data_IF_371232078478
#
_entry.id   IF_371232078478
#
_cell.length_a   1.000
_cell.length_b   1.000
_cell.length_c   1.000
_cell.angle_alpha   90.00
_cell.angle_beta   90.00
_cell.angle_gamma   90.00
#
_symmetry.space_group_name_H-M   'P 1'
#
loop_
_entity.id
_entity.type
_entity.pdbx_description
1 polymer ?
#
# COMPACT_ATOMS: atom_id res chain seq x y z
N UNK A 1 -0.69 1.62 -7.22
CA UNK A 1 -0.05 2.20 -6.03
C UNK A 1 1.57 2.79 -5.79
N UNK A 2 1.81 2.84 -7.47
CA UNK A 2 3.27 3.97 -7.94
C UNK A 2 3.01 5.24 -7.50
N UNK A 3 3.05 6.10 -6.91
CA UNK A 3 2.67 7.62 -6.77
C UNK A 3 3.98 8.08 -7.68
N UNK A 4 4.95 7.41 -7.68
CA UNK A 4 6.39 8.00 -8.19
C UNK A 4 6.41 8.03 -10.11
N UNK A 5 5.39 7.29 -10.63
CA UNK A 5 4.85 6.97 -11.69
C UNK A 5 3.98 8.17 -12.44
N UNK A 6 3.43 9.22 -11.48
CA UNK A 6 2.63 10.12 -12.24
C UNK A 6 2.68 11.59 -11.02
N UNK A 7 2.00 12.87 -12.00
CA UNK A 7 1.72 13.75 -10.96
C UNK A 7 0.59 14.12 -10.10
N UNK A 8 1.09 14.30 -8.52
CA UNK A 8 -0.03 14.95 -8.13
C UNK A 8 -0.46 16.12 -8.57
N UNK A 9 -1.88 16.29 -8.74
CA UNK A 9 -2.28 17.96 -9.05
C UNK A 9 -3.12 18.93 -7.68
N UNK A 10 -3.06 17.94 -6.79
CA UNK A 10 -2.99 18.51 -5.11
C UNK A 10 -1.88 18.74 -4.76
N UNK A 11 -0.28 18.25 -5.03
CA UNK A 11 0.26 18.72 -4.62
C UNK A 11 0.97 20.20 -5.33
N UNK A 12 0.61 20.42 -6.84
CA UNK A 12 1.12 21.15 -7.88
C UNK A 12 0.17 22.15 -7.53
N UNK A 13 -0.74 22.32 -6.72
CA UNK A 13 -1.62 23.08 -6.71
C UNK A 13 -1.32 23.65 -5.09
N UNK A 14 -1.04 23.36 -4.36
CA UNK A 14 -0.26 23.33 -3.25
C UNK A 14 1.09 24.02 -3.31
N UNK A 15 1.90 23.95 -4.40
CA UNK A 15 3.38 24.65 -4.69
C UNK A 15 2.17 26.00 -4.65
N UNK A 16 1.76 25.93 -6.20
CA UNK A 16 1.46 27.20 -6.65
C UNK A 16 0.62 28.20 -5.75
N UNK A 17 -0.55 27.80 -4.83
CA UNK A 17 -0.85 28.62 -3.70
C UNK A 17 0.15 28.96 -2.99
N UNK A 18 1.22 28.51 -2.47
CA UNK A 18 2.70 28.72 -1.55
C UNK A 18 3.34 30.01 -2.29
N UNK A 19 3.90 29.81 -3.27
CA UNK A 19 4.58 30.60 -4.39
C UNK A 19 3.77 32.25 -5.09
N UNK A 20 2.11 32.11 -5.07
CA UNK A 20 1.49 32.92 -5.66
C UNK A 20 1.09 34.61 -5.01
N UNK A 21 1.48 34.88 -4.08
CA UNK A 21 1.80 36.05 -3.65
C UNK A 21 0.47 36.17 -2.91
N UNK A 22 -0.15 35.61 -2.36
CA UNK A 22 -1.65 35.66 -1.82
C UNK A 22 -1.57 35.14 0.00
N UNK A 23 -2.65 35.43 0.40
CA UNK A 23 -2.63 34.57 1.63
C UNK A 23 -2.53 33.11 1.55
N UNK A 24 -1.84 32.61 1.94
CA UNK A 24 -2.19 31.22 1.68
C UNK A 24 -2.52 30.10 2.55
N UNK A 25 -3.56 29.46 2.37
CA UNK A 25 -4.34 28.61 3.22
C UNK A 25 -3.64 27.70 3.98
N UNK A 26 -3.86 26.85 4.70
CA UNK A 26 -3.11 26.00 6.00
C UNK A 26 -3.00 25.21 5.47
N UNK A 27 -4.26 24.25 4.85
CA UNK A 27 -3.72 23.11 3.92
C UNK A 27 -2.80 23.14 2.90
N UNK A 28 -2.49 24.40 2.09
CA UNK A 28 -1.76 24.28 1.32
C UNK A 28 -0.02 24.42 1.76
N UNK A 29 -0.34 25.21 2.91
CA UNK A 29 0.84 25.35 3.72
C UNK A 29 1.39 23.80 4.32
N UNK A 30 0.92 23.09 4.89
CA UNK A 30 0.95 21.69 5.55
C UNK A 30 1.15 20.80 4.17
N UNK A 31 0.34 20.98 2.89
CA UNK A 31 1.22 20.13 1.92
C UNK A 31 2.48 20.20 1.45
N UNK A 32 2.96 22.01 1.22
CA UNK A 32 4.33 22.21 0.70
C UNK A 32 5.19 22.17 1.96
N UNK A 33 4.95 22.08 3.26
CA UNK A 33 5.90 21.58 4.53
C UNK A 33 6.44 20.09 4.10
N UNK A 34 4.91 19.46 4.56
CA UNK A 34 5.27 18.10 4.73
C UNK A 34 5.11 16.94 3.19
N UNK A 35 5.03 17.42 2.47
CA UNK A 35 4.84 16.31 1.38
C UNK A 35 5.53 16.86 0.07
N UNK A 36 6.65 16.75 0.16
CA UNK A 36 7.81 17.56 -0.91
C UNK A 36 7.14 16.74 -2.22
N UNK A 37 6.87 17.27 -3.30
CA UNK A 37 6.65 17.01 -4.44
C UNK A 37 7.33 15.43 -5.35
N UNK A 38 9.03 15.68 -4.85
CA UNK A 38 10.02 15.02 -5.78
C UNK A 38 10.13 13.41 -4.60
N UNK A 39 9.45 13.75 -3.70
CA UNK A 39 9.49 12.14 -2.80
C UNK A 39 8.04 12.12 -2.13
N UNK A 40 7.14 10.99 -2.21
CA UNK A 40 6.20 10.41 -1.82
C UNK A 40 6.34 9.63 -0.68
N UNK A 41 7.42 9.92 0.54
CA UNK A 41 8.05 10.13 1.53
C UNK A 41 7.34 11.22 2.09
N UNK A 42 6.30 11.41 3.17
CA UNK A 42 6.08 12.72 3.62
C UNK A 42 7.41 13.26 4.77
N UNK A 43 7.55 14.53 5.10
CA UNK A 43 8.32 14.79 6.01
C UNK A 43 7.53 14.78 7.74
N UNK A 44 6.33 14.27 7.56
CA UNK A 44 5.64 13.66 9.02
C UNK A 44 6.94 12.86 9.53
N UNK A 45 7.23 13.20 11.34
CA UNK A 45 8.33 12.16 12.03
C UNK A 45 7.32 11.00 12.56
N UNK A 46 7.30 9.88 11.72
CA UNK A 46 6.81 8.63 12.09
C UNK A 46 7.89 8.17 12.70
N UNK A 47 7.41 7.12 13.66
CA UNK A 47 8.21 6.56 14.77
C UNK A 47 7.88 5.01 13.75
N UNK A 48 9.28 3.99 13.79
CA UNK A 48 9.18 3.12 13.30
C UNK A 48 9.29 2.14 14.91
N UNK A 49 8.60 1.09 14.64
CA UNK A 49 8.63 -0.29 15.92
C UNK A 49 10.03 -0.66 15.68
N UNK A 50 10.21 -0.38 16.67
CA UNK A 50 11.65 -1.17 17.30
C UNK A 50 11.95 -2.64 17.25
N UNK A 51 13.01 -2.63 16.68
CA UNK A 51 13.09 -4.70 16.76
C UNK A 51 12.83 -5.29 15.13
N UNK A 52 12.04 -4.62 13.97
CA UNK A 52 11.46 -5.01 13.15
C UNK A 52 12.13 -4.65 11.51
N UNK A 53 13.05 -5.00 11.26
CA UNK A 53 13.60 -4.88 10.02
C UNK A 53 13.38 -6.04 8.96
N UNK A 54 13.02 -5.69 8.02
CA UNK A 54 13.09 -6.74 7.01
C UNK A 54 13.29 -5.96 5.38
N UNK A 55 14.42 -6.34 4.67
CA UNK A 55 14.89 -6.35 3.56
C UNK A 55 14.08 -6.14 2.26
N UNK A 56 13.03 -6.74 2.59
CA UNK A 56 11.55 -6.63 1.93
C UNK A 56 10.86 -6.04 1.92
N UNK A 57 10.68 -4.86 3.17
CA UNK A 57 9.93 -4.31 3.15
C UNK A 57 9.84 -2.84 2.61
N UNK A 58 8.81 -2.46 1.77
CA UNK A 58 8.39 -1.46 1.13
C UNK A 58 8.60 -0.08 1.94
N UNK A 59 8.61 0.99 1.17
CA UNK A 59 8.75 2.08 1.79
C UNK A 59 7.47 2.67 2.01
N UNK A 60 6.81 3.34 3.34
CA UNK A 60 5.36 3.90 3.10
C UNK A 60 5.37 5.12 2.33
N UNK A 61 4.14 4.96 1.70
CA UNK A 61 3.62 5.91 0.92
C UNK A 61 2.53 6.82 1.83
N UNK A 62 2.16 8.06 1.48
CA UNK A 62 1.81 8.80 1.85
C UNK A 62 0.98 9.93 1.23
N UNK A 63 0.29 9.59 0.83
CA UNK A 63 -0.43 10.61 -0.93
C UNK A 63 -1.71 11.13 -0.93
N UNK A 64 -2.08 12.67 -0.76
CA UNK A 64 -2.91 13.05 -0.97
C UNK A 64 -3.95 12.84 -2.18
N UNK A 65 -4.94 12.31 -2.12
CA UNK A 65 -6.20 11.70 -3.02
C UNK A 65 -6.94 12.42 -3.51
N UNK A 66 -7.47 13.16 -2.40
CA UNK A 66 -8.86 13.44 -2.89
C UNK A 66 -8.69 15.29 -2.37
N UNK A 67 -9.18 16.46 -2.76
CA UNK A 67 -9.12 17.74 -1.95
C UNK A 67 -10.67 17.78 -2.30
N UNK A 68 -11.62 18.32 -1.32
CA UNK A 68 -12.96 19.12 -1.18
C UNK A 68 -13.27 20.46 -0.29
N UNK A 69 -14.21 20.84 -1.06
CA UNK A 69 -14.75 21.75 -0.01
C UNK A 69 -16.30 21.53 0.09
N UNK A 70 -16.25 21.35 1.69
CA UNK A 70 -17.57 21.36 2.06
C UNK A 70 -18.02 22.21 2.57
N UNK A 71 -18.65 23.25 2.58
CA UNK A 71 -19.64 24.61 3.20
C UNK A 71 -18.27 25.32 3.56
N UNK A 72 -17.81 25.47 4.75
CA UNK A 72 -16.66 26.22 5.16
C UNK A 72 -15.33 25.45 5.59
N UNK A 73 -15.37 24.30 5.47
CA UNK A 73 -14.10 23.58 5.15
C UNK A 73 -13.47 23.05 4.04
N UNK A 74 -12.31 22.65 4.17
CA UNK A 74 -11.44 21.90 2.78
C UNK A 74 -11.08 20.38 4.20
N UNK A 75 -11.59 19.88 2.82
CA UNK A 75 -11.65 17.89 3.34
C UNK A 75 -10.60 17.45 2.53
N UNK A 76 -9.49 17.24 3.42
CA UNK A 76 -8.18 16.24 2.57
C UNK A 76 -7.93 15.03 2.81
N UNK A 77 -8.57 13.88 1.94
CA UNK A 77 -7.65 12.70 2.16
C UNK A 77 -6.14 12.66 1.37
N UNK A 78 -6.16 11.29 2.86
CA UNK A 78 -4.51 11.00 2.46
C UNK A 78 -4.68 9.23 1.80
N UNK A 79 -4.59 8.57 1.50
CA UNK A 79 -3.89 6.69 1.21
C UNK A 79 -2.65 6.98 1.64
N UNK A 80 -2.53 5.91 2.47
CA UNK A 80 -1.36 5.78 3.70
C UNK A 80 -1.24 4.17 2.85
N UNK A 81 0.05 3.91 2.55
CA UNK A 81 0.28 2.61 2.55
C UNK A 81 1.66 2.31 3.18
N UNK A 82 1.18 1.80 4.23
CA UNK A 82 2.51 1.66 5.58
C UNK A 82 3.19 0.28 5.40
N UNK A 83 4.37 0.07 5.76
CA UNK A 83 5.33 -1.07 6.21
C UNK A 83 4.75 -1.68 6.97
N UNK A 84 4.97 -3.12 7.21
CA UNK A 84 4.95 -3.66 9.16
C UNK A 84 5.51 -2.79 9.95
N UNK A 85 6.63 -2.34 9.60
CA UNK A 85 7.32 -1.55 10.38
C UNK A 85 6.80 -0.21 11.26
N UNK A 86 5.69 0.38 10.40
CA UNK A 86 5.03 1.23 11.18
C UNK A 86 4.11 0.95 11.47
N UNK A 87 3.66 0.84 12.74
CA UNK A 87 2.42 0.78 13.31
C UNK A 87 0.91 2.09 12.57
N UNK A 88 0.21 1.97 12.39
CA UNK A 88 -0.91 2.64 11.93
C UNK A 88 -0.92 4.20 12.87
N UNK A 89 -1.16 3.44 14.61
CA UNK A 89 -1.42 4.31 15.65
C UNK A 89 0.05 5.26 14.98
N UNK A 90 1.03 5.34 14.93
CA UNK A 90 2.22 6.12 14.97
C UNK A 90 2.17 6.99 13.51
N UNK A 91 1.14 6.67 12.65
CA UNK A 91 0.76 7.49 11.53
C UNK A 91 0.11 8.60 11.90
N UNK A 92 -1.04 8.24 12.43
CA UNK A 92 -2.17 8.95 13.09
C UNK A 92 -1.34 9.79 14.41
N UNK A 93 -0.68 9.56 14.59
CA UNK A 93 0.11 10.78 15.76
C UNK A 93 1.01 11.32 15.11
N UNK A 94 1.71 11.28 14.13
CA UNK A 94 2.37 11.74 12.92
C UNK A 94 1.35 13.10 12.50
N UNK A 95 -0.08 12.22 12.24
CA UNK A 95 -0.25 13.84 12.23
C UNK A 95 -1.14 14.53 12.72
N UNK A 96 -1.72 14.14 14.10
CA UNK A 96 -2.25 14.55 15.12
C UNK A 96 -0.94 15.69 15.91
N UNK A 97 0.30 15.73 15.71
CA UNK A 97 1.16 16.64 16.18
C UNK A 97 1.17 18.05 15.68
N UNK A 98 1.02 18.14 13.86
CA UNK A 98 1.19 18.84 13.08
C UNK A 98 -0.62 19.82 13.32
N UNK A 99 -1.67 19.40 14.16
CA UNK A 99 -3.19 19.60 13.97
C UNK A 99 -2.98 21.50 14.66
N UNK A 100 -2.73 21.68 15.74
CA UNK A 100 -2.10 22.86 15.65
C UNK A 100 -1.52 23.98 15.17
N UNK A 101 -0.30 23.50 14.11
CA UNK A 101 0.08 24.79 13.58
C UNK A 101 -0.56 24.88 12.00
N UNK A 102 -1.36 23.87 11.83
CA UNK A 102 -2.22 24.20 10.46
C UNK A 102 -3.67 24.18 10.54
N UNK A 103 -3.72 23.93 11.86
CA UNK A 103 -5.44 23.95 12.36
C UNK A 103 -6.40 23.17 11.34
N UNK A 104 -6.25 22.20 11.63
CA UNK A 104 -6.48 21.25 11.01
C UNK A 104 -7.67 20.20 12.42
N UNK A 105 -8.15 19.14 11.92
CA UNK A 105 -8.20 17.75 12.35
C UNK A 105 -8.27 16.82 11.75
N UNK A 106 -7.70 15.42 12.38
CA UNK A 106 -7.44 14.20 11.81
C UNK A 106 -8.60 13.47 11.98
N UNK A 107 -9.31 12.73 10.88
CA UNK A 107 -10.68 12.15 10.87
C UNK A 107 -9.83 10.87 10.47
N UNK A 108 -9.73 9.59 10.92
CA UNK A 108 -9.50 8.24 10.80
C UNK A 108 -10.86 7.58 10.05
N UNK A 109 -10.71 7.37 8.76
CA UNK A 109 -12.13 6.52 7.77
C UNK A 109 -11.70 5.09 8.07
N UNK A 110 -10.60 4.34 7.74
CA UNK A 110 -10.38 3.14 7.92
C UNK A 110 -8.77 3.19 8.72
N UNK A 111 -8.71 2.10 9.15
CA UNK A 111 -6.93 1.72 9.78
C UNK A 111 -6.94 0.16 9.60
N UNK A 112 -6.17 -0.51 8.13
CA UNK A 112 -5.60 -1.95 7.91
C UNK A 112 -4.70 -1.95 8.49
N UNK A 113 -4.01 -2.79 8.81
CA UNK A 113 -2.60 -2.55 10.00
C UNK A 113 -2.09 -3.85 8.71
N UNK A 114 -0.88 -3.49 8.27
CA UNK A 114 -0.25 -4.38 7.32
C UNK A 114 -0.05 -5.70 7.82
N UNK A 115 0.36 -6.18 6.81
CA UNK A 115 0.48 -8.25 7.12
C UNK A 115 2.15 -8.66 7.07
N UNK A 116 2.24 -9.05 7.88
CA UNK A 116 3.51 -10.12 8.14
C UNK A 116 3.50 -11.51 8.11
N UNK A 117 4.16 -12.37 7.18
CA UNK A 117 3.59 -13.49 7.19
C UNK A 117 5.31 -13.95 7.09
N UNK A 118 5.62 -14.94 8.46
CA UNK A 118 6.74 -15.30 8.40
C UNK A 118 6.85 -16.65 7.54
N UNK A 119 7.91 -16.94 6.35
CA UNK A 119 8.42 -17.39 5.66
C UNK A 119 8.60 -18.80 5.28
N UNK A 120 8.97 -19.04 6.57
CA UNK A 120 9.13 -20.20 7.29
C UNK A 120 7.89 -21.07 7.79
N UNK A 121 6.84 -20.90 7.86
CA UNK A 121 5.33 -21.21 7.95
C UNK A 121 5.33 -22.52 7.18
N UNK A 122 4.79 -23.77 7.88
CA UNK A 122 5.25 -24.78 7.06
C UNK A 122 4.26 -24.58 5.71
N UNK A 123 3.01 -23.98 6.46
CA UNK A 123 1.51 -24.27 5.01
C UNK A 123 2.05 -23.54 3.57
N UNK A 124 2.85 -22.37 4.28
CA UNK A 124 3.31 -21.30 3.23
C UNK A 124 4.47 -21.60 2.17
N UNK A 125 5.32 -22.97 2.53
CA UNK A 125 6.52 -23.60 2.13
C UNK A 125 5.68 -24.82 1.30
N UNK A 126 4.38 -25.12 2.01
CA UNK A 126 3.46 -26.01 0.66
C UNK A 126 3.46 -25.57 -0.08
N UNK A 127 2.69 -24.04 -0.19
CA UNK A 127 2.30 -23.16 -1.35
C UNK A 127 3.34 -23.14 -1.84
N UNK A 128 4.55 -22.74 -1.39
CA UNK A 128 6.20 -22.59 -2.75
C UNK A 128 6.15 -23.71 -3.52
N UNK A 129 5.83 -25.09 -2.51
CA UNK A 129 6.32 -26.60 -3.24
C UNK A 129 5.47 -26.77 -4.78
N UNK A 130 3.92 -26.30 -4.38
CA UNK A 130 3.31 -25.94 -5.15
C UNK A 130 3.37 -25.53 -6.38
N UNK A 131 3.68 -23.97 -6.14
CA UNK A 131 3.78 -23.41 -7.24
C UNK A 131 5.40 -24.09 -8.10
N UNK A 132 6.46 -24.17 -7.19
CA UNK A 132 7.39 -25.04 -7.69
C UNK A 132 6.95 -26.59 -8.89
N UNK A 133 6.19 -27.16 -8.51
CA UNK A 133 6.37 -28.04 -9.46
C UNK A 133 5.34 -28.17 -10.22
N UNK A 134 5.41 -26.95 -10.96
CA UNK A 134 4.99 -26.64 -12.50
C UNK A 134 6.28 -25.66 -12.91
N UNK A 135 7.18 -26.41 -12.45
CA UNK A 135 8.79 -25.55 -13.15
C UNK A 135 9.01 -24.20 -12.91
N UNK A 136 7.89 -23.82 -12.37
CA UNK A 136 8.33 -21.87 -11.83
C UNK A 136 8.92 -21.68 -10.65
N UNK A 137 9.70 -20.79 -10.76
CA UNK A 137 10.16 -20.22 -9.38
C UNK A 137 9.66 -19.56 -8.45
N UNK A 138 9.24 -19.93 -7.08
CA UNK A 138 8.48 -19.03 -6.02
C UNK A 138 9.70 -18.39 -5.37
N UNK A 139 8.81 -17.29 -5.81
CA UNK A 139 9.65 -15.81 -4.60
C UNK A 139 8.25 -14.90 -3.60
N UNK A 140 8.94 -14.75 -2.09
CA UNK A 140 8.02 -14.58 -1.54
C UNK A 140 8.26 -12.91 -1.93
N UNK A 141 7.51 -12.12 -1.86
CA UNK A 141 7.47 -10.60 -1.71
C UNK A 141 6.46 -9.80 -1.24
N UNK A 142 7.11 -8.71 -1.12
CA UNK A 142 5.76 -7.40 -0.36
C UNK A 142 4.96 -7.07 -1.55
N UNK A 143 3.94 -6.82 -1.00
CA UNK A 143 2.97 -5.96 -2.08
C UNK A 143 2.43 -4.90 -1.37
N UNK A 144 2.32 -3.34 -2.25
CA UNK A 144 1.51 -2.42 -1.74
C UNK A 144 0.22 -1.97 -1.96
N UNK A 145 -0.62 -3.15 -2.41
CA UNK A 145 -1.82 -3.23 -2.43
C UNK A 145 -2.46 -3.85 -1.09
N UNK A 146 -3.92 -3.39 -1.42
CA UNK A 146 -4.38 -3.76 -0.06
C UNK A 146 -5.26 -4.64 -0.67
N UNK A 147 -5.59 -5.60 -0.28
CA UNK A 147 -6.74 -7.27 -0.41
C UNK A 147 -7.31 -8.18 0.79
N UNK A 148 -8.62 -8.87 0.54
CA UNK A 148 -9.29 -9.38 1.56
C UNK A 148 -8.02 -10.09 2.55
N UNK A 149 -6.76 -10.00 2.29
CA UNK A 149 -5.64 -10.80 3.36
C UNK A 149 -5.27 -9.78 4.67
N UNK A 150 -5.87 -8.45 4.34
CA UNK A 150 -5.74 -7.87 5.76
C UNK A 150 -7.00 -7.87 6.25
N UNK A 151 -7.79 -8.56 6.38
CA UNK A 151 -9.32 -9.11 6.99
C UNK A 151 -8.89 -10.20 7.61
N UNK A 152 -8.18 -11.04 7.33
CA UNK A 152 -8.02 -12.25 8.37
C UNK A 152 -6.94 -12.62 8.75
N UNK A 153 -6.37 -13.11 9.40
CA UNK A 153 -5.30 -14.08 10.10
C UNK A 153 -4.47 -14.80 9.37
N UNK A 154 -3.89 -15.09 9.26
CA UNK A 154 -2.42 -15.81 8.91
C UNK A 154 -2.85 -15.91 7.31
N UNK A 155 -3.21 -14.86 6.54
CA UNK A 155 -3.31 -14.97 5.05
C UNK A 155 -2.52 -14.25 4.17
N UNK A 156 -2.43 -14.80 2.67
CA UNK A 156 -1.60 -14.10 1.86
C UNK A 156 -1.97 -14.51 1.08
N UNK A 157 -1.61 -13.66 -0.23
CA UNK A 157 -2.49 -13.31 -1.62
C UNK A 157 -1.37 -14.28 -2.61
N UNK A 158 -1.92 -15.00 -3.01
CA UNK A 158 -1.50 -15.91 -4.46
C UNK A 158 -1.88 -15.32 -6.02
N UNK A 159 -1.70 -14.68 -6.45
CA UNK A 159 -2.09 -14.48 -7.54
C UNK A 159 -1.84 -14.96 -8.95
N UNK A 160 -2.56 -15.10 -9.79
CA UNK A 160 -2.49 -16.05 -11.39
C UNK A 160 -1.68 -15.32 -12.30
N UNK A 161 -1.03 -14.23 -11.62
CA UNK A 161 -0.13 -13.35 -12.85
C UNK A 161 1.18 -13.77 -12.67
N UNK A 162 2.03 -14.28 -13.66
CA UNK A 162 3.23 -14.86 -13.47
C UNK A 162 4.22 -13.90 -13.90
N UNK A 163 5.44 -13.64 -13.27
CA UNK A 163 6.44 -12.68 -13.80
C UNK A 163 6.81 -12.70 -15.29
N UNK A 164 6.03 -13.91 -16.49
CA UNK A 164 5.93 -13.48 -17.71
C UNK A 164 4.78 -12.48 -18.06
N UNK A 165 3.77 -12.32 -17.49
CA UNK A 165 2.81 -11.81 -17.97
C UNK A 165 2.69 -10.36 -18.07
N UNK A 166 1.54 -10.10 -18.88
CA UNK A 166 1.80 -8.19 -18.86
C UNK A 166 0.89 -7.60 -17.24
N UNK A 167 1.17 -7.65 -16.92
CA UNK A 167 0.89 -6.68 -15.57
C UNK A 167 -0.72 -5.70 -15.94
N UNK A 168 -1.46 -5.82 -16.13
CA UNK A 168 -2.19 -4.74 -16.69
C UNK A 168 -3.24 -4.41 -15.50
N UNK A 169 -3.24 -4.71 -14.57
CA UNK A 169 -4.15 -5.06 -13.38
C UNK A 169 -4.55 -3.44 -12.87
N UNK A 170 -6.15 -2.95 -13.19
CA UNK A 170 -6.69 -2.04 -13.00
C UNK A 170 -6.19 -1.13 -14.37
N UNK A 171 -5.98 -1.74 -15.78
CA UNK A 171 -5.75 -0.80 -16.73
C UNK A 171 -7.43 -1.20 -17.61
N UNK A 172 -7.68 -0.33 -18.38
CA UNK A 172 -8.44 -0.31 -19.53
C UNK A 172 -7.71 -1.75 -20.52
N UNK A 173 -8.95 -2.41 -20.83
CA UNK A 173 -8.44 -4.25 -21.29
C UNK A 173 -8.11 -4.76 -20.38
N UNK A 174 -7.96 -4.77 -19.04
CA UNK A 174 -7.55 -6.04 -17.74
C UNK A 174 -7.66 -7.40 -18.35
N UNK A 175 -6.68 -7.85 -18.89
CA UNK A 175 -6.79 -9.12 -19.38
C UNK A 175 -5.47 -10.40 -18.53
N UNK A 176 -5.75 -11.84 -18.87
CA UNK A 176 -4.71 -12.53 -18.05
C UNK A 176 -4.75 -13.74 -19.45
N UNK A 177 -3.80 -14.23 -19.53
CA UNK A 177 -3.75 -15.15 -20.70
C UNK A 177 -4.43 -16.86 -20.35
N UNK A 178 -4.80 -17.10 -21.63
CA UNK A 178 -6.08 -18.46 -21.12
C UNK A 178 -4.91 -19.63 -20.28
N UNK A 179 -3.64 -19.92 -20.79
CA UNK A 179 -2.36 -20.20 -20.39
C UNK A 179 -2.45 -19.99 -18.54
N UNK A 180 -1.98 -19.46 -18.72
CA UNK A 180 -1.56 -18.11 -17.30
C UNK A 180 -2.78 -18.48 -16.50
N UNK A 181 -4.14 -18.31 -16.35
CA UNK A 181 -5.33 -18.96 -15.92
C UNK A 181 -5.18 -19.96 -15.65
N UNK A 182 -4.97 -20.96 -16.67
CA UNK A 182 -4.88 -22.51 -16.59
C UNK A 182 -4.10 -22.77 -15.82
N UNK A 183 -2.82 -22.82 -15.71
CA UNK A 183 -1.65 -23.06 -14.93
C UNK A 183 -1.48 -22.62 -13.85
N UNK A 184 -2.19 -21.57 -13.18
CA UNK A 184 -3.03 -21.00 -11.80
C UNK A 184 -3.87 -21.78 -11.42
N UNK A 185 -4.69 -22.35 -12.34
CA UNK A 185 -5.99 -23.04 -11.31
C UNK A 185 -5.16 -24.46 -10.91
N UNK A 186 -4.24 -25.37 -11.93
CA UNK A 186 -3.71 -26.43 -11.74
C UNK A 186 -2.88 -26.27 -10.45
N UNK A 187 -2.21 -25.16 -10.39
CA UNK A 187 -1.61 -24.77 -8.45
C UNK A 187 -1.82 -24.87 -7.39
N UNK A 188 -3.35 -24.18 -7.84
CA UNK A 188 -4.39 -24.17 -6.61
C UNK A 188 -4.88 -25.63 -6.33
N UNK A 189 -5.39 -26.48 -7.46
CA UNK A 189 -5.52 -27.84 -7.32
C UNK A 189 -4.77 -29.01 -6.89
N UNK A 190 -3.48 -28.47 -6.93
CA UNK A 190 -2.21 -29.44 -6.63
C UNK A 190 -2.49 -29.20 -5.10
N UNK A 191 -2.39 -27.77 -4.47
CA UNK A 191 -2.02 -27.51 -3.28
C UNK A 191 -2.88 -28.08 -2.65
N UNK A 192 -4.59 -27.85 -2.93
CA UNK A 192 -5.78 -27.82 -2.22
C UNK A 192 -5.88 -29.43 -2.03
N UNK A 193 -5.49 -30.39 -3.06
CA UNK A 193 -5.35 -31.62 -2.90
C UNK A 193 -4.40 -32.02 -1.92
N UNK A 194 -3.19 -31.47 -1.52
CA UNK A 194 -2.34 -32.06 -0.80
C UNK A 194 -2.77 -31.63 0.58
N UNK A 195 -3.37 -30.14 1.02
CA UNK A 195 -3.95 -30.10 2.12
C UNK A 195 -5.11 -31.14 2.45
N UNK A 196 -5.93 -31.06 1.82
CA UNK A 196 -6.97 -32.18 2.27
C UNK A 196 -6.99 -33.29 1.56
N UNK A 197 -6.42 -34.01 0.90
CA UNK A 197 -5.98 -34.97 0.48
C UNK A 197 -5.85 -36.01 1.78
N UNK A 198 -6.41 -36.78 2.18
CA UNK A 198 -6.83 -37.90 2.80
C UNK A 198 -5.37 -38.64 3.67
N UNK A 199 -5.75 -38.23 5.06
CA UNK A 199 -4.78 -39.52 5.62
C UNK A 199 -5.42 -40.52 5.55
#
# INVERSE_FOLDING_TARGET
>A
STPELGENAILNMAEVLCKGGWETPDFAKFLHDKFPKDNYESLLCIEKAEGIQNEKSLPTTIVPTLLMQEDDKILLNFNVRQTFEIPGQNVIEAFEKEQSKYHYHVIIKENLEPIFVDENKPWLLRMKQAYEAYGKKCEFMAASGCTYAKTMPNFVTWGPVFPEDIDCAHMENEQISLESFMLGNRMYTYFLFNETGTK
#
